data_IF_955721586086
#
_entry.id   IF_955721586086
#
_cell.length_a   1.000
_cell.length_b   1.000
_cell.length_c   1.000
_cell.angle_alpha   90.00
_cell.angle_beta   90.00
_cell.angle_gamma   90.00
#
_symmetry.space_group_name_H-M   'P 1'
#
loop_
_entity.id
_entity.type
_entity.pdbx_description
1 polymer ?
#
# COMPACT_ATOMS: atom_id res chain seq x y z
N UNK A 1 -11.91 -11.71 -8.68
CA UNK A 1 -11.39 -11.01 -7.74
C UNK A 1 -9.53 -11.09 -8.00
N UNK A 2 -8.77 -10.11 -7.97
CA UNK A 2 -7.51 -9.89 -8.50
C UNK A 2 -6.11 -10.81 -7.97
N UNK A 3 -5.94 -11.21 -8.47
CA UNK A 3 -4.47 -12.72 -8.01
C UNK A 3 -3.54 -11.70 -7.76
N UNK A 4 -2.62 -12.38 -7.39
CA UNK A 4 -1.06 -11.78 -7.25
C UNK A 4 -0.87 -11.32 -8.30
N UNK A 5 -0.51 -12.21 -9.16
CA UNK A 5 0.02 -11.31 -10.79
C UNK A 5 -0.60 -10.00 -11.32
N UNK A 6 -1.89 -9.52 -10.87
CA UNK A 6 -2.84 -8.23 -11.13
C UNK A 6 -2.18 -7.30 -9.99
N UNK A 7 -2.25 -7.80 -8.72
CA UNK A 7 -1.73 -7.24 -7.61
C UNK A 7 -0.59 -6.09 -7.92
N UNK A 8 0.10 -7.05 -8.76
CA UNK A 8 1.67 -7.21 -9.03
C UNK A 8 1.62 -5.92 -10.04
N UNK A 9 0.66 -5.95 -10.96
CA UNK A 9 0.67 -4.94 -11.80
C UNK A 9 0.03 -3.67 -11.34
N UNK A 10 -0.81 -3.99 -10.80
CA UNK A 10 -0.75 -2.14 -10.02
C UNK A 10 0.27 -1.99 -9.14
N UNK A 11 1.15 -2.90 -8.54
CA UNK A 11 2.14 -2.14 -7.27
C UNK A 11 3.44 -1.30 -8.64
N UNK A 12 3.35 -2.25 -9.63
CA UNK A 12 4.21 -1.48 -10.94
C UNK A 12 3.83 -0.49 -11.01
N UNK A 13 2.40 0.02 -11.38
CA UNK A 13 1.57 0.92 -11.63
C UNK A 13 1.83 2.07 -11.15
N UNK A 14 1.69 2.11 -9.92
CA UNK A 14 1.89 3.32 -8.42
C UNK A 14 3.82 3.44 -8.40
N UNK A 15 4.23 2.41 -8.38
CA UNK A 15 5.94 2.91 -8.08
C UNK A 15 6.22 3.62 -9.73
N UNK A 16 6.05 3.50 -10.75
CA UNK A 16 6.00 4.37 -11.82
C UNK A 16 5.45 5.61 -11.77
N UNK A 17 4.32 6.16 -11.23
CA UNK A 17 3.88 7.15 -11.16
C UNK A 17 4.29 7.82 -10.25
N UNK A 18 4.75 7.31 -9.13
CA UNK A 18 5.25 7.62 -7.79
C UNK A 18 6.56 7.95 -7.39
N UNK A 19 7.64 7.22 -8.60
CA UNK A 19 8.66 6.96 -8.29
C UNK A 19 9.52 8.51 -8.39
N UNK A 20 10.74 8.74 -6.90
CA UNK A 20 11.30 9.35 -7.05
C UNK A 20 10.49 10.83 -6.35
N UNK A 21 9.58 10.73 -5.99
CA UNK A 21 8.40 11.96 -5.46
C UNK A 21 8.18 11.57 -3.70
N UNK A 22 7.74 12.73 -3.26
CA UNK A 22 7.67 12.68 -1.74
C UNK A 22 5.74 12.96 -2.20
N UNK A 23 5.70 11.83 -0.92
CA UNK A 23 3.65 11.93 -0.77
C UNK A 23 3.04 13.57 0.00
N UNK A 24 2.85 14.35 -0.14
CA UNK A 24 2.25 15.34 0.49
C UNK A 24 1.13 15.42 1.33
N UNK A 25 0.37 14.16 1.02
CA UNK A 25 -1.27 13.92 1.69
C UNK A 25 -1.67 12.78 1.34
N UNK A 26 -2.38 12.25 2.11
CA UNK A 26 -2.96 11.18 2.18
C UNK A 26 -4.69 11.30 2.47
N UNK A 27 -5.52 10.93 1.92
CA UNK A 27 -7.07 11.89 1.67
C UNK A 27 -8.24 10.77 1.59
N UNK A 28 -9.45 10.72 2.10
CA UNK A 28 -10.52 10.03 1.98
C UNK A 28 -11.14 11.06 1.13
N UNK A 29 -12.04 10.64 0.15
CA UNK A 29 -12.58 10.91 -1.04
C UNK A 29 -13.99 10.52 -0.67
N UNK A 30 -14.59 10.11 -0.19
CA UNK A 30 -15.98 9.74 0.44
C UNK A 30 -16.18 9.47 1.83
N UNK A 31 -17.68 9.91 1.66
CA UNK A 31 -18.32 9.39 3.25
C UNK A 31 -18.13 7.85 3.90
N UNK A 32 -18.27 7.05 2.92
CA UNK A 32 -18.28 5.89 3.61
C UNK A 32 -15.96 6.05 3.84
N UNK A 33 -15.65 6.07 3.21
CA UNK A 33 -14.36 6.12 3.59
C UNK A 33 -13.81 7.20 4.79
N UNK A 34 -14.54 8.56 4.63
CA UNK A 34 -14.40 9.41 6.13
C UNK A 34 -14.94 8.72 7.35
N UNK A 35 -15.69 7.95 7.30
CA UNK A 35 -16.67 7.54 8.10
C UNK A 35 -15.56 6.32 8.83
N UNK A 36 -15.46 4.94 8.20
CA UNK A 36 -14.52 3.84 8.31
C UNK A 36 -13.08 4.24 8.78
N UNK A 37 -12.27 5.07 7.43
CA UNK A 37 -10.92 5.23 7.89
C UNK A 37 -10.04 6.52 8.18
N UNK A 38 -10.90 7.50 8.91
CA UNK A 38 -10.47 9.13 9.11
C UNK A 38 -9.14 8.42 10.54
N UNK A 39 -9.33 7.81 11.28
CA UNK A 39 -8.29 7.71 11.95
C UNK A 39 -6.97 6.80 11.53
N UNK A 40 -7.61 6.08 10.58
CA UNK A 40 -6.13 5.94 10.03
C UNK A 40 -5.21 7.01 8.90
N UNK A 41 -6.47 7.62 8.11
CA UNK A 41 -5.77 8.90 7.55
C UNK A 41 -5.44 9.75 8.10
N UNK A 42 -5.72 10.26 9.29
CA UNK A 42 -5.22 11.33 10.28
C UNK A 42 -3.90 10.86 10.48
N UNK A 43 -3.63 9.49 11.04
CA UNK A 43 -2.15 8.80 11.63
C UNK A 43 -1.44 8.67 10.08
N UNK A 44 -1.58 8.42 9.04
CA UNK A 44 -0.60 8.68 7.97
C UNK A 44 -0.28 10.04 7.78
N UNK A 45 -1.00 11.01 7.47
CA UNK A 45 -0.70 12.76 7.96
C UNK A 45 0.11 13.15 8.38
N UNK A 46 0.97 12.00 9.78
CA UNK A 46 1.50 12.26 10.96
C UNK A 46 2.86 12.12 10.43
N UNK A 47 3.02 11.64 9.24
CA UNK A 47 4.49 11.24 8.27
C UNK A 47 4.76 12.00 7.34
N UNK A 48 3.73 12.59 6.44
CA UNK A 48 4.10 13.17 5.40
C UNK A 48 5.24 14.54 6.03
N UNK A 49 5.77 15.07 5.07
CA UNK A 49 6.32 14.17 3.93
C UNK A 49 6.69 13.51 3.89
N UNK A 50 6.27 12.23 3.27
CA UNK A 50 7.05 10.95 2.98
C UNK A 50 7.79 10.67 1.80
N UNK A 51 9.08 10.74 2.08
CA UNK A 51 9.66 10.06 0.36
C UNK A 51 9.42 8.64 0.10
N UNK A 52 8.98 9.10 -0.97
CA UNK A 52 8.28 7.45 -1.88
C UNK A 52 9.40 6.20 -1.84
N UNK A 53 9.62 4.93 -1.26
CA UNK A 53 10.13 3.94 -1.45
C UNK A 53 10.20 2.96 -2.53
N UNK A 54 8.63 2.95 -2.74
CA UNK A 54 7.84 1.69 -3.81
C UNK A 54 6.96 0.77 -2.77
N UNK A 55 5.66 0.58 -3.27
CA UNK A 55 5.23 -0.42 -2.66
C UNK A 55 5.79 -1.96 -3.26
N UNK A 56 5.50 -2.69 -2.17
CA UNK A 56 5.44 -4.12 -2.58
C UNK A 56 4.61 -4.84 -2.23
N UNK A 57 4.19 -6.16 -3.03
CA UNK A 57 3.39 -7.24 -2.39
C UNK A 57 3.42 -8.68 -2.36
N UNK A 58 2.28 -9.04 -1.27
CA UNK A 58 2.76 -10.15 -1.03
C UNK A 58 1.49 -11.22 -0.84
N UNK A 59 1.28 -12.00 -2.38
CA UNK A 59 0.00 -12.71 -2.42
C UNK A 59 -1.17 -10.77 -2.90
N UNK A 60 -2.22 -11.42 -2.11
CA UNK A 60 -2.94 -9.98 -2.36
C UNK A 60 -2.46 -9.33 -2.08
N UNK A 61 -1.88 -8.26 -0.79
CA UNK A 61 -1.73 -7.48 -0.26
C UNK A 61 -0.74 -6.58 -0.43
N UNK A 62 -0.67 -5.26 -0.48
CA UNK A 62 0.27 -4.62 -1.00
C UNK A 62 0.73 -3.77 0.03
N UNK A 63 1.86 -3.35 0.18
CA UNK A 63 2.29 -2.53 1.18
C UNK A 63 3.96 -1.32 0.74
N UNK A 64 3.58 -0.58 1.76
CA UNK A 64 4.02 0.85 1.10
C UNK A 64 5.35 1.40 2.93
N UNK A 65 6.16 1.26 2.84
CA UNK A 65 6.71 1.58 4.36
C UNK A 65 6.71 2.53 4.51
N UNK A 66 6.38 3.01 6.10
CA UNK A 66 6.16 4.22 6.12
C UNK A 66 7.47 5.11 7.24
N UNK A 67 7.68 3.67 8.07
CA UNK A 67 9.03 3.97 8.63
C UNK A 67 9.41 2.65 8.64
N UNK A 68 10.57 2.58 10.02
CA UNK A 68 11.14 1.50 10.34
C UNK A 68 9.91 0.55 10.91
N UNK A 69 8.95 0.52 11.59
CA UNK A 69 8.00 0.01 12.37
C UNK A 69 6.55 -0.07 11.77
N UNK A 70 6.10 0.60 10.65
CA UNK A 70 5.09 0.88 10.22
C UNK A 70 4.91 0.48 8.64
N UNK A 71 3.83 0.20 8.03
CA UNK A 71 3.55 -0.09 6.55
C UNK A 71 2.16 0.64 6.48
N UNK A 72 1.76 0.80 5.47
CA UNK A 72 0.74 1.46 5.37
C UNK A 72 0.41 0.05 3.91
N UNK A 73 -1.07 -0.03 3.80
CA UNK A 73 -1.54 -1.52 3.62
C UNK A 73 -3.03 -1.03 2.80
N UNK A 74 -2.89 -2.11 1.31
CA UNK A 74 -4.04 -1.89 1.08
C UNK A 74 -4.57 -3.41 0.07
N UNK A 75 -5.55 -3.63 0.33
CA UNK A 75 -5.87 -4.67 -0.44
C UNK A 75 -7.43 -4.31 -1.69
N UNK A 76 -6.95 -4.30 -2.89
CA UNK A 76 -8.26 -4.35 -4.30
C UNK A 76 -9.55 -5.09 -4.03
N UNK A 77 -9.58 -5.66 -3.12
CA UNK A 77 -11.06 -6.21 -2.77
C UNK A 77 -11.33 -7.31 -4.30
N UNK A 78 -12.54 -7.11 -4.86
CA UNK A 78 -13.06 -7.37 -6.31
C UNK A 78 -13.04 -6.58 -7.13
N UNK A 79 -12.72 -5.39 -7.21
CA UNK A 79 -13.20 -3.88 -7.49
C UNK A 79 -12.02 -3.00 -7.50
N UNK A 80 -11.12 -2.89 -6.54
CA UNK A 80 -10.47 -1.83 -6.30
C UNK A 80 -9.60 -1.60 -7.69
N UNK A 81 -9.63 -0.27 -7.80
CA UNK A 81 -8.12 -0.04 -8.66
C UNK A 81 -7.59 1.36 -8.37
N UNK A 82 -6.46 1.79 -8.64
CA UNK A 82 -5.65 3.05 -8.83
C UNK A 82 -5.81 3.56 -9.91
N UNK A 83 -6.25 4.95 -9.90
CA UNK A 83 -5.76 5.72 -11.83
C UNK A 83 -5.47 6.75 -11.30
N UNK A 84 -4.93 7.95 -12.32
CA UNK A 84 -4.88 9.21 -12.11
C UNK A 84 -6.07 10.07 -12.12
N UNK A 85 -6.94 9.25 -12.48
CA UNK A 85 -8.30 10.09 -12.61
C UNK A 85 -9.76 9.83 -11.40
N UNK A 86 -10.00 11.06 -10.97
CA UNK A 86 -11.71 11.10 -9.73
C UNK A 86 -12.71 10.69 -10.67
N UNK A 87 -13.11 9.55 -10.04
CA UNK A 87 -14.40 8.99 -10.59
C UNK A 87 -15.18 8.77 -9.58
N UNK A 88 -16.60 8.40 -10.18
CA UNK A 88 -17.42 8.01 -9.21
C UNK A 88 -16.85 6.62 -8.43
N UNK A 89 -17.33 6.28 -6.89
CA UNK A 89 -16.69 5.82 -6.58
C UNK A 89 -15.33 5.61 -5.70
N UNK A 90 -15.20 6.99 -6.14
CA UNK A 90 -13.42 7.28 -5.72
C UNK A 90 -13.52 7.63 -4.52
N UNK A 91 -12.54 6.56 -3.14
CA UNK A 91 -12.51 6.90 -1.76
C UNK A 91 -11.45 7.47 -1.38
N UNK A 92 -10.22 7.58 -1.65
CA UNK A 92 -8.96 7.53 -1.36
C UNK A 92 -8.06 8.24 -2.35
N UNK A 93 -7.05 9.01 -1.61
CA UNK A 93 -6.06 9.41 -2.47
C UNK A 93 -4.93 9.30 -2.04
N UNK A 94 -3.73 9.19 -3.02
CA UNK A 94 -2.27 10.34 -2.16
C UNK A 94 -1.97 11.37 -3.39
N UNK A 95 -1.21 12.12 -2.65
CA UNK A 95 -1.21 13.39 -3.39
C UNK A 95 0.32 13.80 -3.35
N UNK A 96 1.40 13.55 -4.33
CA UNK A 96 2.40 14.07 -3.93
C UNK A 96 2.95 15.41 -4.50
N UNK A 97 4.36 16.36 -4.34
CA UNK A 97 4.68 17.27 -4.23
C UNK A 97 5.40 18.13 -5.03
N UNK A 98 4.59 17.72 -6.31
CA UNK A 98 4.20 17.24 -7.87
C UNK A 98 2.94 17.45 -8.52
N UNK A 99 2.25 17.83 -7.05
CA UNK A 99 1.01 17.52 -7.67
C UNK A 99 0.22 16.33 -8.60
N UNK A 100 1.13 15.54 -8.60
CA UNK A 100 0.81 13.73 -9.19
C UNK A 100 -0.27 13.39 -7.83
N UNK A 101 -1.08 12.61 -8.42
CA UNK A 101 -2.54 12.38 -7.54
C UNK A 101 -3.12 10.78 -7.74
N UNK A 102 -2.50 10.32 -6.94
CA UNK A 102 -3.17 8.34 -7.31
C UNK A 102 -4.60 8.59 -6.75
N UNK A 103 -5.69 7.91 -7.22
CA UNK A 103 -7.19 8.09 -6.94
C UNK A 103 -6.97 6.35 -6.50
N UNK A 104 -8.19 5.94 -5.55
CA UNK A 104 -8.33 4.46 -5.23
C UNK A 104 -9.79 4.64 -5.35
N UNK A 105 -10.45 3.71 -6.65
CA UNK A 105 -11.90 3.96 -6.86
C UNK A 105 -11.99 2.25 -6.44
N UNK A 106 -12.95 2.03 -5.94
CA UNK A 106 -13.58 0.76 -5.57
C UNK A 106 -15.47 1.06 -5.11
N UNK A 107 -16.11 0.39 -6.74
CA UNK A 107 -17.35 0.60 -6.75
C UNK A 107 -18.02 -0.10 -5.41
N UNK A 108 -17.58 -1.23 -4.81
CA UNK A 108 -18.44 -2.70 -4.40
C UNK A 108 -17.33 -2.33 -3.21
N UNK A 109 -16.92 -1.67 -2.63
CA UNK A 109 -16.09 -1.21 -1.05
C UNK A 109 -15.88 -2.53 -0.25
N UNK A 110 -15.68 -3.68 -1.52
CA UNK A 110 -14.64 -4.88 -0.62
C UNK A 110 -13.08 -4.75 -0.10
N UNK A 111 -12.03 -3.61 -1.34
CA UNK A 111 -10.71 -3.44 -0.78
C UNK A 111 -10.86 -2.72 0.33
N UNK A 112 -9.75 -2.48 1.17
CA UNK A 112 -9.49 -2.05 2.27
C UNK A 112 -8.24 -1.05 2.29
N UNK A 113 -7.75 -0.02 3.14
CA UNK A 113 -6.50 0.42 3.74
C UNK A 113 -6.36 0.05 5.20
N UNK A 114 -4.87 -0.02 5.70
CA UNK A 114 -4.87 -0.28 6.89
C UNK A 114 -3.17 -0.08 6.88
N UNK A 115 -3.17 0.47 8.66
CA UNK A 115 -2.00 0.44 9.04
C UNK A 115 -1.28 -0.42 9.42
N UNK A 116 -0.45 -1.68 9.40
CA UNK A 116 0.35 -2.54 9.43
C UNK A 116 1.61 -2.74 10.73
N UNK A 117 2.15 -2.94 11.77
CA UNK A 117 3.43 -3.26 12.23
C UNK A 117 4.32 -4.04 11.31
N UNK A 118 5.55 -4.14 12.02
CA UNK A 118 6.45 -4.90 11.45
C UNK A 118 6.24 -6.69 12.01
N UNK A 119 5.76 -6.43 13.25
CA UNK A 119 5.15 -7.24 13.75
C UNK A 119 4.18 -7.90 13.27
N UNK A 120 3.18 -7.28 12.70
CA UNK A 120 2.06 -8.26 12.39
C UNK A 120 2.73 -8.86 11.05
N UNK A 121 3.45 -7.62 10.34
CA UNK A 121 3.92 -8.47 8.92
C UNK A 121 4.46 -9.88 8.82
N UNK A 122 5.03 -10.17 10.04
CA UNK A 122 5.98 -11.13 10.31
C UNK A 122 5.40 -12.06 10.92
N UNK A 123 4.14 -11.98 12.08
CA UNK A 123 3.28 -12.65 11.84
C UNK A 123 2.12 -13.80 10.89
N UNK A 124 1.59 -12.73 10.10
CA UNK A 124 1.01 -13.41 8.92
C UNK A 124 1.49 -13.34 7.68
N UNK A 125 2.57 -12.77 7.49
CA UNK A 125 3.40 -12.66 5.98
C UNK A 125 4.18 -13.91 5.79
N UNK A 126 5.50 -14.20 6.76
CA UNK A 126 6.34 -13.88 6.98
C UNK A 126 6.73 -15.53 7.65
N UNK A 127 5.63 -16.46 8.35
CA UNK A 127 5.35 -17.39 8.74
C UNK A 127 5.21 -18.36 8.10
N UNK A 128 5.38 -19.63 8.88
CA UNK A 128 5.77 -20.80 8.11
C UNK A 128 6.88 -20.39 7.07
N UNK A 129 7.52 -19.35 6.45
CA UNK A 129 8.58 -19.24 5.64
C UNK A 129 7.46 -19.32 4.38
N UNK A 130 6.99 -18.58 4.35
CA UNK A 130 5.55 -18.45 3.09
C UNK A 130 6.71 -17.04 2.30
N UNK A 131 7.59 -16.50 2.50
CA UNK A 131 8.92 -15.81 2.06
C UNK A 131 9.59 -16.75 0.99
N UNK A 132 9.56 -18.00 1.22
CA UNK A 132 10.60 -18.58 1.09
C UNK A 132 10.22 -19.69 0.03
N UNK A 133 8.75 -19.84 0.15
CA UNK A 133 7.81 -20.43 -0.50
C UNK A 133 7.51 -19.46 -2.21
N UNK A 134 8.02 -18.53 -2.26
CA UNK A 134 7.65 -17.80 -3.34
C UNK A 134 8.19 -18.19 -4.60
N UNK A 135 7.99 -18.31 -5.41
CA UNK A 135 8.80 -19.06 -6.96
C UNK A 135 9.30 -17.93 -7.88
N UNK A 136 8.52 -16.45 -7.69
CA UNK A 136 8.90 -15.64 -8.19
C UNK A 136 10.22 -15.20 -7.72
N UNK A 137 11.36 -14.42 -8.53
CA UNK A 137 12.09 -14.14 -8.13
C UNK A 137 12.51 -12.96 -6.79
N UNK A 138 12.87 -13.06 -6.31
CA UNK A 138 12.85 -12.57 -4.31
C UNK A 138 13.34 -10.92 -5.43
N UNK A 139 12.39 -9.97 -5.41
CA UNK A 139 13.04 -8.93 -5.93
C UNK A 139 13.70 -7.87 -4.70
N UNK A 140 14.32 -7.34 -5.04
CA UNK A 140 15.09 -6.25 -4.13
C UNK A 140 14.35 -5.85 -2.86
N UNK A 141 12.41 -5.57 -3.18
CA UNK A 141 11.96 -4.97 -1.61
C UNK A 141 11.82 -6.13 -0.68
N UNK A 142 11.52 -7.66 -1.49
CA UNK A 142 11.01 -8.21 -1.02
C UNK A 142 12.78 -8.99 0.06
N UNK A 143 14.23 -8.85 -0.44
CA UNK A 143 15.21 -8.96 0.08
C UNK A 143 15.10 -8.02 1.67
N UNK A 144 15.03 -6.44 1.30
CA UNK A 144 15.44 -5.97 2.72
C UNK A 144 14.08 -6.03 3.51
N UNK A 145 12.60 -6.38 2.81
CA UNK A 145 11.91 -6.85 3.65
C UNK A 145 12.54 -8.39 4.86
N UNK A 146 12.60 -8.55 4.29
CA UNK A 146 14.18 -9.79 5.17
C UNK A 146 15.38 -9.79 6.05
N UNK A 147 15.57 -8.68 5.59
CA UNK A 147 16.61 -8.02 6.68
C UNK A 147 16.31 -6.79 7.30
N UNK A 148 15.15 -6.32 6.88
CA UNK A 148 14.70 -5.77 8.48
C UNK A 148 13.76 -6.51 9.24
N UNK A 149 13.39 -7.91 8.96
CA UNK A 149 12.74 -8.83 9.80
C UNK A 149 14.16 -9.42 10.63
N UNK A 150 15.21 -9.50 10.32
CA UNK A 150 16.26 -10.03 10.59
C UNK A 150 17.13 -8.69 11.85
N UNK A 151 17.31 -7.91 11.42
CA UNK A 151 17.31 -6.97 12.07
C UNK A 151 16.69 -6.15 13.48
N UNK A 152 15.13 -6.38 13.20
CA UNK A 152 14.50 -6.15 14.37
C UNK A 152 14.02 -7.12 15.31
N UNK A 153 14.79 -8.03 15.30
CA UNK A 153 14.67 -9.67 15.98
C UNK A 153 15.91 -9.50 17.01
#
# INVERSE_FOLDING_TARGET
MPEGPEVKIVVDYLNKNLKDKKITSFSYCSEPYKIKYKSIVDYLNKFIPLKFSNFFCIGKSSFLKINKNLYFSFHLGMTGKWSTKKEKHTHFKIRTSDNTILYFTDPRRFGNIKIISQDFLNKNYFKNGDLLNYKTPINKYTNFLIQNLKSEQ
#
